data_IF_547301245489
#
_entry.id   IF_547301245489
#
_cell.length_a   1.000
_cell.length_b   1.000
_cell.length_c   1.000
_cell.angle_alpha   90.00
_cell.angle_beta   90.00
_cell.angle_gamma   90.00
#
_symmetry.space_group_name_H-M   'P 1'
#
loop_
_entity.id
_entity.type
_entity.pdbx_description
1 polymer ?
#
# COMPACT_ATOMS: atom_id res chain seq x y z
N UNK A 1 22.44 -6.60 -2.86
CA UNK A 1 21.22 -5.34 -2.47
C UNK A 1 20.81 -5.59 -3.60
N UNK A 2 19.11 -6.70 -2.65
CA UNK A 2 18.41 -6.66 -4.51
C UNK A 2 16.82 -6.14 -4.11
N UNK A 3 16.38 -5.84 -4.93
CA UNK A 3 14.82 -5.21 -4.45
C UNK A 3 13.82 -5.96 -4.74
N UNK A 4 12.76 -6.32 -4.19
CA UNK A 4 11.59 -6.66 -3.79
C UNK A 4 10.27 -6.20 -3.74
N UNK A 5 9.29 -6.61 -4.30
CA UNK A 5 8.19 -5.83 -4.47
C UNK A 5 6.79 -7.19 -4.14
N UNK A 6 6.04 -6.59 -3.03
CA UNK A 6 4.88 -7.54 -2.69
C UNK A 6 3.82 -6.95 -2.77
N UNK A 7 2.54 -7.54 -2.59
CA UNK A 7 1.12 -6.72 -2.19
C UNK A 7 0.04 -7.55 -1.75
N UNK A 8 -1.08 -6.96 -0.88
CA UNK A 8 -2.20 -7.88 -0.55
C UNK A 8 -1.87 -8.97 0.43
N UNK A 9 -0.94 -8.49 1.55
CA UNK A 9 -0.67 -9.36 2.73
C UNK A 9 -2.14 -9.81 4.06
N UNK A 10 -2.86 -8.98 4.02
CA UNK A 10 -3.90 -8.70 4.86
C UNK A 10 -4.09 -9.60 5.85
N UNK A 11 -2.75 -9.34 6.90
CA UNK A 11 -3.10 -9.63 8.18
C UNK A 11 -1.88 -11.18 8.00
N UNK A 12 -2.06 -11.79 7.13
CA UNK A 12 -1.32 -13.15 6.95
C UNK A 12 0.55 -12.88 7.11
N UNK A 13 0.47 -12.26 8.64
CA UNK A 13 1.86 -12.27 9.19
C UNK A 13 2.83 -13.51 9.13
N UNK A 14 2.22 -14.96 8.93
CA UNK A 14 3.01 -15.81 9.28
C UNK A 14 3.70 -16.24 7.74
N UNK A 15 3.02 -16.17 7.07
CA UNK A 15 3.02 -16.26 5.74
C UNK A 15 4.00 -14.57 5.01
N UNK A 16 3.99 -13.52 5.19
CA UNK A 16 4.76 -12.71 5.30
C UNK A 16 6.22 -12.99 5.91
N UNK A 17 6.45 -13.58 6.68
CA UNK A 17 8.05 -13.54 7.14
C UNK A 17 8.36 -15.13 6.44
N UNK A 18 7.67 -16.11 6.39
CA UNK A 18 8.01 -17.12 5.67
C UNK A 18 8.88 -16.95 4.42
N UNK A 19 8.11 -15.94 3.58
CA UNK A 19 8.24 -15.85 2.10
C UNK A 19 9.63 -14.97 2.36
N UNK A 20 9.92 -13.83 3.84
CA UNK A 20 11.46 -13.26 3.85
C UNK A 20 12.00 -14.49 4.19
N UNK A 21 11.89 -15.46 4.88
CA UNK A 21 13.00 -16.43 5.03
C UNK A 21 13.31 -17.18 3.28
N UNK A 22 12.29 -17.29 2.82
CA UNK A 22 12.86 -18.15 1.65
C UNK A 22 13.48 -17.56 0.81
N UNK A 23 13.37 -15.85 0.28
CA UNK A 23 13.84 -15.07 0.12
C UNK A 23 15.44 -14.61 0.48
N UNK A 24 15.69 -14.60 1.55
CA UNK A 24 16.91 -14.81 2.37
C UNK A 24 16.65 -13.34 2.34
N UNK A 25 16.05 -12.54 2.90
CA UNK A 25 16.14 -11.10 3.17
C UNK A 25 16.76 -10.84 4.08
N UNK A 26 17.54 -9.67 3.85
CA UNK A 26 18.28 -9.10 4.24
C UNK A 26 18.35 -7.74 4.80
N UNK A 27 19.58 -7.19 5.38
CA UNK A 27 19.38 -5.63 6.28
C UNK A 27 19.77 -4.47 4.85
N UNK A 28 20.55 -5.17 4.07
CA UNK A 28 21.02 -4.28 2.90
C UNK A 28 20.31 -4.60 1.06
N UNK A 29 19.04 -5.62 1.57
CA UNK A 29 18.02 -5.42 0.37
C UNK A 29 16.86 -4.36 0.58
N UNK A 30 16.16 -4.33 0.26
CA UNK A 30 15.04 -3.23 -0.45
C UNK A 30 13.61 -4.23 -0.33
N UNK A 31 12.46 -4.03 0.18
CA UNK A 31 10.98 -4.13 0.44
C UNK A 31 10.29 -3.17 -0.14
N UNK A 32 9.56 -3.35 -1.25
CA UNK A 32 8.39 -2.82 -1.39
C UNK A 32 6.85 -3.33 -1.12
N UNK A 33 6.18 -3.08 -0.27
CA UNK A 33 5.00 -3.18 -0.13
C UNK A 33 3.74 -2.49 -0.55
N UNK A 34 3.15 -3.04 -1.33
CA UNK A 34 2.34 -2.42 -2.75
C UNK A 34 0.86 -2.21 -1.48
N UNK A 35 0.85 -1.41 -0.68
CA UNK A 35 -0.48 -1.53 0.47
C UNK A 35 -1.28 -2.73 0.84
N UNK A 36 -2.02 -2.94 0.85
CA UNK A 36 -3.53 -3.79 1.79
C UNK A 36 -2.37 -4.85 2.73
N UNK A 37 -2.40 -4.72 3.85
CA UNK A 37 -1.61 -4.92 5.19
C UNK A 37 -2.52 -5.01 6.27
N UNK A 38 -3.76 -4.66 6.26
CA UNK A 38 -4.80 -4.86 6.87
C UNK A 38 -5.63 -5.52 6.38
N UNK A 39 -6.52 -5.96 7.62
CA UNK A 39 -7.96 -6.56 7.07
C UNK A 39 -7.58 -7.89 6.87
N UNK A 40 -9.20 -8.82 6.96
CA UNK A 40 -8.86 -10.38 6.42
C UNK A 40 -8.70 -11.21 7.55
N UNK A 41 -6.76 -11.01 7.86
CA UNK A 41 -6.42 -11.87 8.31
C UNK A 41 -6.00 -11.64 9.56
N UNK A 42 -5.33 -12.65 10.67
CA UNK A 42 -5.21 -12.71 11.90
C UNK A 42 -4.75 -11.65 12.75
N UNK A 43 -3.35 -11.58 11.80
CA UNK A 43 -2.42 -10.62 12.41
C UNK A 43 -2.05 -9.26 11.44
N UNK A 44 -2.57 -8.44 11.09
CA UNK A 44 -2.54 -7.32 10.46
C UNK A 44 -1.90 -5.86 11.35
N UNK A 45 -1.77 -6.00 12.56
CA UNK A 45 -0.94 -5.38 13.31
C UNK A 45 0.53 -5.76 13.59
N UNK A 46 1.06 -6.53 13.81
CA UNK A 46 1.92 -7.61 13.69
C UNK A 46 2.59 -7.24 11.62
N UNK A 47 2.06 -7.02 11.19
CA UNK A 47 3.17 -6.68 10.09
C UNK A 47 3.31 -5.47 9.48
N UNK A 48 2.49 -4.86 10.52
CA UNK A 48 2.19 -2.78 10.55
C UNK A 48 3.85 -2.73 10.96
N UNK A 49 3.24 -3.67 12.59
CA UNK A 49 5.17 -3.53 13.77
C UNK A 49 6.08 -3.67 12.94
N UNK A 50 6.16 -4.66 12.15
CA UNK A 50 7.36 -5.48 11.45
C UNK A 50 7.92 -4.18 10.46
N UNK A 51 7.26 -3.78 9.91
CA UNK A 51 7.29 -3.07 8.80
C UNK A 51 8.08 -1.63 9.15
N UNK A 52 7.16 -1.12 10.47
CA UNK A 52 7.85 0.32 11.13
C UNK A 52 9.09 -0.06 11.83
N UNK A 53 9.57 -0.88 12.47
CA UNK A 53 10.94 -1.44 12.78
C UNK A 53 11.94 -1.72 11.90
N UNK A 54 11.68 -2.31 10.11
CA UNK A 54 12.43 -2.05 9.26
C UNK A 54 12.42 -0.93 8.33
N UNK A 55 13.78 -0.15 8.42
CA UNK A 55 13.85 0.72 7.40
C UNK A 55 14.43 0.32 5.85
N UNK A 56 14.50 -0.93 5.73
CA UNK A 56 14.41 -1.10 4.44
C UNK A 56 13.36 -2.23 3.65
N UNK A 57 12.15 -1.67 4.55
CA UNK A 57 10.76 -1.57 4.14
C UNK A 57 10.24 -0.56 4.01
N UNK A 58 9.55 -0.26 2.88
CA UNK A 58 8.75 0.97 2.32
C UNK A 58 7.24 0.25 1.71
N UNK A 59 5.73 0.89 2.72
CA UNK A 59 4.73 0.47 2.44
C UNK A 59 4.03 1.58 1.27
N UNK A 60 3.69 1.24 0.77
CA UNK A 60 3.03 2.20 -0.08
C UNK A 60 1.37 1.97 0.81
N UNK A 61 0.05 3.25 0.20
CA UNK A 61 -0.61 2.65 0.92
C UNK A 61 -1.76 1.83 -0.47
N UNK A 62 -2.72 1.27 0.19
CA UNK A 62 -3.81 0.33 -0.38
C UNK A 62 -4.98 0.98 -0.43
N UNK A 63 -5.79 -0.04 -0.69
CA UNK A 63 -7.28 0.86 -0.43
C UNK A 63 -8.05 0.00 0.71
N UNK A 64 -7.47 -0.67 1.63
CA UNK A 64 -7.65 -1.48 2.60
C UNK A 64 -7.37 -0.67 4.06
N UNK A 65 -5.87 0.80 3.72
CA UNK A 65 -5.27 0.86 4.28
C UNK A 65 -6.18 2.94 4.11
N UNK A 66 -6.43 2.87 3.15
CA UNK A 66 -7.65 4.32 3.18
C UNK A 66 -8.95 4.04 3.55
N UNK A 67 -9.90 3.23 3.29
CA UNK A 67 -10.83 2.54 4.05
C UNK A 67 -11.10 2.72 5.25
N UNK A 68 -9.98 2.46 6.25
CA UNK A 68 -9.87 2.70 7.76
C UNK A 68 -9.64 4.43 7.66
N UNK A 69 -8.23 5.49 6.93
CA UNK A 69 -8.59 6.46 7.38
C UNK A 69 -9.76 6.65 7.28
N UNK A 70 -11.16 6.46 6.05
CA UNK A 70 -12.66 7.23 6.18
C UNK A 70 -13.01 6.77 7.17
N UNK A 71 -12.63 5.27 7.22
CA UNK A 71 -13.85 5.20 8.66
C UNK A 71 -13.11 6.15 9.74
N UNK A 72 -12.14 6.31 10.11
CA UNK A 72 -11.62 7.69 11.20
C UNK A 72 -11.93 8.48 10.65
N UNK A 73 -12.01 9.33 9.71
CA UNK A 73 -12.60 10.46 9.70
C UNK A 73 -13.94 10.99 9.36
N UNK A 74 -14.83 10.09 9.30
CA UNK A 74 -15.88 10.10 8.85
C UNK A 74 -17.04 9.17 9.62
N UNK A 75 -16.44 8.47 10.29
CA UNK A 75 -17.55 7.47 11.47
C UNK A 75 -18.27 6.71 10.69
N UNK A 76 -17.56 6.34 9.55
CA UNK A 76 -18.66 5.23 8.28
C UNK A 76 -17.57 4.46 8.15
N UNK A 77 -18.08 3.19 9.32
CA UNK A 77 -17.62 1.71 8.97
C UNK A 77 -18.14 0.92 8.01
N UNK A 78 -19.09 1.48 6.85
CA UNK A 78 -19.61 0.22 6.52
C UNK A 78 -18.82 -0.83 5.20
N UNK A 79 -18.39 0.18 4.48
CA UNK A 79 -17.53 -0.07 3.24
C UNK A 79 -16.41 -1.00 4.03
N UNK A 80 -15.50 -0.58 5.14
CA UNK A 80 -14.07 -1.24 5.80
C UNK A 80 -15.06 -2.30 6.31
N UNK A 81 -15.85 -2.63 6.86
CA UNK A 81 -16.31 -3.73 7.40
C UNK A 81 -16.98 -4.91 6.35
N UNK A 82 -17.48 -4.26 5.26
CA UNK A 82 -17.70 -4.93 4.29
C UNK A 82 -16.71 -6.08 3.51
N UNK A 83 -15.14 -5.35 3.58
CA UNK A 83 -14.47 -5.73 3.23
C UNK A 83 -13.01 -6.67 3.98
N UNK A 84 -13.90 -6.27 5.26
CA UNK A 84 -13.14 -7.86 6.73
C UNK A 84 -12.34 -6.86 7.59
N UNK A 85 -12.78 -5.65 7.27
CA UNK A 85 -11.69 -3.96 8.39
C UNK A 85 -12.34 -4.63 9.74
N UNK A 86 -13.81 -5.48 10.27
CA UNK A 86 -13.54 -5.88 11.60
C UNK A 86 -12.79 -6.58 12.56
N UNK A 87 -11.43 -7.78 11.94
CA UNK A 87 -10.35 -7.89 12.28
C UNK A 87 -9.18 -6.81 12.63
N UNK A 88 -8.92 -5.64 11.86
CA UNK A 88 -8.31 -4.98 12.42
C UNK A 88 -8.76 -3.90 13.13
N UNK A 89 -10.15 -3.72 13.37
CA UNK A 89 -10.92 -2.81 14.56
C UNK A 89 -10.98 -3.42 15.81
N UNK A 90 -11.26 -4.74 15.70
CA UNK A 90 -11.12 -5.63 17.09
C UNK A 90 -9.59 -5.54 17.50
N UNK A 91 -8.46 -5.76 17.24
CA UNK A 91 -6.95 -5.50 17.87
C UNK A 91 -6.65 -4.05 17.96
N UNK A 92 -7.06 -2.94 17.33
CA UNK A 92 -7.18 -1.48 17.73
C UNK A 92 -7.85 -1.36 18.84
N UNK A 93 -9.22 -1.62 19.34
CA UNK A 93 -9.97 -1.33 20.16
C UNK A 93 -9.12 -1.98 21.24
N UNK A 94 -8.15 -2.82 21.62
CA UNK A 94 -7.60 -3.72 22.74
C UNK A 94 -6.29 -3.30 23.20
N UNK A 95 -5.58 -1.80 21.78
CA UNK A 95 -4.22 -1.36 21.90
C UNK A 95 -4.97 -0.51 23.41
N UNK A 96 -3.40 0.47 23.48
CA UNK A 96 -3.07 1.63 24.29
C UNK A 96 -4.44 2.28 23.92
N UNK A 97 -4.46 3.33 24.61
CA UNK A 97 -5.51 4.91 24.58
C UNK A 97 -4.53 5.58 23.47
N UNK A 98 -5.28 6.13 22.69
CA UNK A 98 -4.51 6.82 21.10
C UNK A 98 -3.98 6.22 19.96
N UNK A 99 -3.49 4.77 20.57
CA UNK A 99 -2.95 4.07 19.39
C UNK A 99 -3.53 4.16 17.77
N UNK A 100 -5.28 4.13 17.91
CA UNK A 100 -6.18 4.61 16.49
C UNK A 100 -5.40 5.96 15.67
N UNK A 101 -5.30 7.14 16.84
CA UNK A 101 -5.10 8.03 16.14
C UNK A 101 -3.77 7.74 15.84
N UNK A 102 -2.33 7.56 16.40
CA UNK A 102 -1.23 6.86 15.94
C UNK A 102 -1.06 6.24 14.49
N UNK A 103 -1.99 5.33 14.75
CA UNK A 103 -2.30 4.61 13.05
C UNK A 103 -2.85 4.90 12.06
N UNK A 104 -3.70 6.44 12.42
CA UNK A 104 -4.41 6.91 11.48
C UNK A 104 -3.23 7.76 10.70
N UNK A 105 -2.40 8.73 11.14
CA UNK A 105 -1.45 9.69 11.17
C UNK A 105 -0.45 8.80 10.60
N UNK A 106 0.02 7.21 10.33
CA UNK A 106 0.93 6.69 9.96
C UNK A 106 0.62 6.28 8.74
N UNK A 107 -0.99 5.92 8.50
CA UNK A 107 -1.20 5.80 7.59
C UNK A 107 -1.80 6.49 6.09
N UNK A 108 -2.25 7.85 7.13
CA UNK A 108 -2.00 9.06 5.93
C UNK A 108 -1.03 9.39 5.17
N UNK A 109 -0.04 9.38 5.67
CA UNK A 109 1.15 9.73 5.35
C UNK A 109 2.16 8.81 4.31
N UNK A 110 1.73 8.09 4.16
CA UNK A 110 1.81 6.60 3.06
C UNK A 110 1.53 6.88 1.55
N UNK A 111 2.93 7.00 1.17
CA UNK A 111 2.83 7.24 -0.30
C UNK A 111 1.58 5.97 -0.78
N UNK A 112 1.00 6.58 -2.16
CA UNK A 112 0.34 6.03 -2.84
C UNK A 112 0.79 5.74 -4.46
N UNK A 113 1.80 6.41 -4.60
CA UNK A 113 2.83 5.75 -6.22
C UNK A 113 4.26 6.14 -5.27
N UNK A 114 5.01 5.56 -6.52
CA UNK A 114 6.53 5.42 -5.94
C UNK A 114 7.29 4.85 -7.01
N UNK A 115 8.32 5.78 -7.41
CA UNK A 115 9.18 5.58 -8.66
C UNK A 115 10.72 4.55 -8.22
N UNK A 116 11.12 3.84 -8.87
CA UNK A 116 12.14 3.41 -8.32
C UNK A 116 12.76 2.75 -9.61
N UNK A 117 14.02 3.17 -9.99
CA UNK A 117 14.66 2.81 -10.97
C UNK A 117 13.78 3.07 -12.27
N UNK A 118 13.42 2.34 -13.45
CA UNK A 118 12.17 2.58 -14.48
C UNK A 118 10.76 1.94 -14.18
N UNK A 119 10.38 1.83 -12.87
CA UNK A 119 9.26 1.06 -12.06
C UNK A 119 8.19 1.93 -11.51
N UNK A 120 7.30 2.09 -12.10
CA UNK A 120 6.46 2.78 -11.24
C UNK A 120 5.60 2.18 -10.34
N UNK A 121 5.77 1.94 -9.11
CA UNK A 121 4.68 1.37 -8.05
C UNK A 121 3.93 1.75 -7.79
N UNK A 122 2.69 1.27 -7.95
CA UNK A 122 1.08 2.03 -7.51
C UNK A 122 0.67 -0.02 -6.90
N UNK A 123 -0.51 0.80 -6.02
CA UNK A 123 -1.52 -0.91 -5.50
C UNK A 123 -2.19 -1.53 -6.63
N UNK A 124 -3.31 -0.40 -7.71
CA UNK A 124 -4.19 -0.61 -8.44
C UNK A 124 -3.67 -0.07 -9.93
N UNK A 125 -3.50 1.27 -10.29
CA UNK A 125 -3.54 1.79 -11.27
C UNK A 125 -3.14 2.74 -11.53
N UNK A 126 -3.09 3.62 -13.03
CA UNK A 126 -2.88 4.58 -13.47
C UNK A 126 -3.53 5.16 -14.35
N UNK A 127 -3.84 6.05 -14.38
CA UNK A 127 -4.60 7.33 -15.53
C UNK A 127 -3.84 6.96 -16.77
N UNK A 128 -3.94 6.98 -17.67
CA UNK A 128 -3.78 7.37 -18.81
C UNK A 128 -4.47 8.01 -19.88
N UNK A 129 -4.10 9.17 -20.44
CA UNK A 129 -5.11 10.11 -21.31
C UNK A 129 -3.46 10.35 -22.55
N UNK A 130 -4.25 10.51 -23.58
CA UNK A 130 -3.41 11.29 -25.21
C UNK A 130 -2.08 11.90 -24.34
N UNK A 131 -2.77 13.12 -23.95
CA UNK A 131 -1.46 13.83 -23.33
C UNK A 131 -0.56 13.63 -22.89
N UNK A 132 -0.54 12.02 -21.71
CA UNK A 132 0.45 11.37 -20.59
C UNK A 132 1.41 11.54 -21.79
N UNK A 133 1.57 10.77 -22.76
CA UNK A 133 2.73 10.78 -23.78
C UNK A 133 3.55 12.35 -24.37
N UNK A 134 3.67 13.00 -23.34
CA UNK A 134 4.23 14.21 -23.87
C UNK A 134 4.85 14.40 -22.56
N UNK A 135 4.57 14.07 -21.56
CA UNK A 135 4.46 14.45 -20.42
C UNK A 135 6.21 13.89 -19.58
N UNK A 136 7.00 14.82 -18.84
CA UNK A 136 8.31 13.51 -18.13
C UNK A 136 7.47 12.87 -16.73
N UNK A 137 8.37 12.14 -16.61
CA UNK A 137 8.19 10.91 -15.81
C UNK A 137 7.55 11.91 -14.25
N UNK A 138 7.98 13.24 -13.83
CA UNK A 138 7.94 13.94 -13.02
C UNK A 138 6.04 14.24 -13.23
N UNK A 139 6.18 15.02 -14.66
CA UNK A 139 4.67 15.53 -15.06
C UNK A 139 3.43 14.54 -14.61
N UNK A 140 4.13 13.18 -15.38
CA UNK A 140 2.93 11.88 -15.30
C UNK A 140 2.61 11.74 -13.72
N UNK A 141 3.70 11.29 -12.83
CA UNK A 141 3.49 11.21 -11.42
C UNK A 141 2.38 12.11 -10.75
N UNK A 142 2.58 13.88 -10.77
CA UNK A 142 1.65 14.11 -10.50
C UNK A 142 0.51 14.80 -11.25
N UNK A 143 0.34 14.29 -12.37
CA UNK A 143 -1.01 13.73 -13.13
C UNK A 143 -2.03 12.71 -12.40
N UNK A 144 -1.21 11.84 -12.00
CA UNK A 144 -2.07 10.90 -11.22
C UNK A 144 -2.46 11.13 -9.42
N UNK A 145 -3.86 10.68 -8.94
CA UNK A 145 -4.91 10.90 -8.51
C UNK A 145 -4.66 10.04 -7.97
N UNK A 146 -5.13 10.03 -6.23
CA UNK A 146 -4.61 8.68 -5.04
C UNK A 146 -5.43 7.63 -5.11
N UNK A 147 -6.96 8.33 -6.09
CA UNK A 147 -8.05 7.29 -5.72
C UNK A 147 -7.88 6.33 -7.32
N UNK A 148 -7.55 7.12 -8.09
CA UNK A 148 -6.99 6.19 -9.24
C UNK A 148 -6.31 4.88 -8.47
N UNK A 149 -5.42 5.57 -8.14
CA UNK A 149 -3.98 4.75 -7.72
C UNK A 149 -4.28 2.77 -6.63
N UNK A 150 -5.75 3.56 -6.07
CA UNK A 150 -5.58 2.60 -5.01
C UNK A 150 -7.08 1.62 -5.44
N UNK A 151 -7.86 2.47 -6.51
CA UNK A 151 -9.42 1.48 -7.09
C UNK A 151 -9.12 1.06 -8.48
N UNK A 152 -8.40 1.88 -9.33
CA UNK A 152 -8.55 1.64 -10.97
C UNK A 152 -7.74 0.16 -11.33
N UNK A 153 -8.61 -0.63 -11.68
CA UNK A 153 -8.36 -2.12 -12.53
C UNK A 153 -8.70 -1.93 -14.15
N UNK A 154 -8.92 -0.94 -14.72
CA UNK A 154 -9.58 -0.77 -15.81
C UNK A 154 -7.86 -1.26 -16.64
N UNK A 155 -7.10 -1.37 -16.50
CA UNK A 155 -6.04 -1.21 -17.53
C UNK A 155 -5.00 -2.61 -17.10
N UNK A 156 -5.85 -3.60 -16.48
CA UNK A 156 -5.43 -4.94 -16.25
C UNK A 156 -4.81 -5.78 -17.19
N UNK A 157 -3.81 -6.06 -17.26
CA UNK A 157 -3.20 -6.88 -18.44
C UNK A 157 -3.29 -6.44 -19.76
N UNK A 158 -3.56 -5.00 -19.96
CA UNK A 158 -3.41 -4.28 -21.58
C UNK A 158 -1.87 -3.26 -21.70
N UNK A 159 -1.46 -3.44 -22.73
CA UNK A 159 0.25 -2.80 -22.62
C UNK A 159 -0.65 -1.60 -22.84
N UNK A 160 0.13 -0.28 -22.66
CA UNK A 160 0.56 0.69 -22.70
C UNK A 160 1.59 1.12 -23.37
N UNK A 161 1.25 1.65 -24.31
CA UNK A 161 2.33 2.61 -25.02
C UNK A 161 2.54 3.80 -24.74
N UNK A 162 3.22 4.20 -23.73
CA UNK A 162 4.03 6.06 -23.31
C UNK A 162 5.09 5.83 -23.38
N UNK A 163 5.29 7.35 -24.68
CA UNK A 163 6.54 7.69 -24.62
C UNK A 163 6.61 8.65 -23.04
N UNK A 164 7.67 8.76 -22.85
CA UNK A 164 7.65 9.68 -21.67
C UNK A 164 9.01 10.07 -21.95
N UNK A 165 8.86 11.26 -22.54
CA UNK A 165 10.43 11.87 -22.71
C UNK A 165 10.87 12.16 -21.67
N UNK A 166 12.45 11.83 -21.92
CA UNK A 166 12.73 11.73 -20.67
C UNK A 166 13.80 13.16 -20.58
#
# INVERSE_FOLDING_TARGET
MSKYVMSDLHGCYNKFIKMLDQIEFKNDDELYILGDILDRGKNPLEILDYIILHKNITLLKGNHEQMYIDFYENNDISLWYYNGGEITHSQIVNKEIGYDKSLYNYLKKLPYIKVIDKFILVHAGLSFSDNCNYLSIDDFIKYQDEDTCLWNRENIGKEQNIEIIQ
#
